data_IF_328320427150
#
_entry.id   IF_328320427150
#
_cell.length_a   1.000
_cell.length_b   1.000
_cell.length_c   1.000
_cell.angle_alpha   90.00
_cell.angle_beta   90.00
_cell.angle_gamma   90.00
#
_symmetry.space_group_name_H-M   'P 1'
#
loop_
_entity.id
_entity.type
_entity.pdbx_description
1 polymer ?
#
# COMPACT_ATOMS: atom_id res chain seq x y z
N UNK A 1 -52.39 17.43 -11.29
CA UNK A 1 -51.63 17.74 -10.54
C UNK A 1 -50.47 16.70 -10.69
N UNK A 2 -49.31 16.74 -11.43
CA UNK A 2 -48.42 15.09 -11.45
C UNK A 2 -47.42 15.58 -10.83
N UNK A 3 -47.17 14.56 -9.68
CA UNK A 3 -45.93 14.19 -8.89
C UNK A 3 -44.95 13.95 -10.15
N UNK A 4 -44.11 14.80 -10.52
CA UNK A 4 -42.82 13.78 -11.06
C UNK A 4 -42.05 13.52 -9.87
N UNK A 5 -41.72 12.46 -9.54
CA UNK A 5 -40.92 11.83 -8.57
C UNK A 5 -39.44 12.10 -9.53
N UNK A 6 -38.73 13.11 -8.87
CA UNK A 6 -37.56 13.12 -9.77
C UNK A 6 -36.92 11.44 -8.63
N UNK A 7 -36.30 10.55 -9.46
CA UNK A 7 -35.55 9.67 -9.26
C UNK A 7 -34.29 10.32 -8.88
N UNK A 8 -33.63 10.78 -7.36
CA UNK A 8 -32.46 10.53 -7.15
C UNK A 8 -31.83 9.44 -7.85
N UNK A 9 -31.03 9.66 -8.56
CA UNK A 9 -29.99 8.58 -9.09
C UNK A 9 -28.97 8.89 -7.87
N UNK A 10 -28.76 7.64 -6.90
CA UNK A 10 -27.86 7.41 -6.20
C UNK A 10 -27.17 6.86 -6.91
N UNK A 11 -25.74 7.40 -6.44
CA UNK A 11 -24.50 6.85 -7.51
C UNK A 11 -24.10 5.55 -6.72
N UNK A 12 -24.39 4.62 -7.26
CA UNK A 12 -24.37 3.45 -6.17
C UNK A 12 -22.60 3.26 -5.98
N UNK A 13 -21.95 3.54 -4.77
CA UNK A 13 -20.76 2.83 -4.26
C UNK A 13 -20.79 1.69 -4.91
N UNK A 14 -19.60 1.52 -6.10
CA UNK A 14 -19.07 -0.20 -6.27
C UNK A 14 -19.18 -0.77 -7.25
N UNK A 15 -20.15 -0.23 -8.34
CA UNK A 15 -20.52 -0.96 -9.48
C UNK A 15 -19.49 -1.08 -10.43
N UNK A 16 -18.53 -0.10 -10.85
CA UNK A 16 -17.33 -0.06 -11.59
C UNK A 16 -16.52 -1.02 -11.49
N UNK A 17 -16.24 -1.68 -12.40
CA UNK A 17 -14.80 -2.83 -12.30
C UNK A 17 -13.87 -1.80 -13.53
N UNK A 18 -12.69 -1.39 -12.91
CA UNK A 18 -11.64 -0.38 -13.70
C UNK A 18 -10.06 -0.62 -13.83
N UNK A 19 -9.29 -0.72 -14.71
CA UNK A 19 -7.78 -0.54 -14.17
C UNK A 19 -7.64 0.91 -13.55
N UNK A 20 -7.53 0.67 -12.88
CA UNK A 20 -6.54 2.26 -11.69
C UNK A 20 -5.14 2.17 -12.40
N UNK A 21 -4.64 1.20 -12.30
CA UNK A 21 -2.75 1.60 -12.55
C UNK A 21 -2.06 -0.18 -13.61
N UNK A 22 -1.38 0.39 -14.46
CA UNK A 22 -0.11 -0.44 -14.48
C UNK A 22 1.12 -0.28 -14.37
N UNK A 23 1.95 -1.62 -13.86
CA UNK A 23 3.37 -1.19 -13.96
C UNK A 23 3.82 -2.90 -15.07
N UNK A 24 4.38 -2.72 -15.75
CA UNK A 24 5.22 -1.23 -16.89
C UNK A 24 4.23 -0.29 -17.06
N UNK A 25 4.04 0.86 -16.84
CA UNK A 25 2.42 1.54 -17.97
C UNK A 25 3.12 1.65 -19.23
N UNK A 26 1.71 1.88 -19.69
CA UNK A 26 1.91 1.52 -21.27
C UNK A 26 2.98 2.50 -22.03
N UNK A 27 3.71 1.67 -22.90
CA UNK A 27 4.67 2.14 -23.47
C UNK A 27 6.21 2.63 -23.17
N UNK A 28 6.60 1.89 -21.56
CA UNK A 28 7.76 2.44 -20.96
C UNK A 28 8.76 0.88 -21.81
N UNK A 29 9.66 1.58 -22.08
CA UNK A 29 11.06 0.47 -22.49
C UNK A 29 12.03 0.24 -21.26
N UNK A 30 13.08 -0.60 -22.20
CA UNK A 30 14.14 -0.95 -20.97
C UNK A 30 14.01 -1.63 -20.00
N UNK A 31 12.55 -2.12 -19.70
CA UNK A 31 12.65 -3.00 -18.52
C UNK A 31 13.22 -4.31 -18.35
N UNK A 32 13.41 -4.95 -16.96
CA UNK A 32 14.24 -6.13 -16.97
C UNK A 32 13.54 -7.46 -17.38
N UNK A 33 14.84 -8.09 -17.63
CA UNK A 33 13.89 -9.25 -18.89
C UNK A 33 12.83 -10.40 -17.75
N UNK A 34 13.14 -9.97 -16.20
CA UNK A 34 12.39 -10.93 -15.43
C UNK A 34 11.06 -10.35 -14.13
N UNK A 35 10.90 -8.99 -15.42
CA UNK A 35 9.49 -8.21 -15.08
C UNK A 35 8.48 -9.05 -15.25
N UNK A 36 7.27 -8.73 -13.49
CA UNK A 36 6.48 -9.46 -13.10
C UNK A 36 5.07 -8.02 -13.18
N UNK A 37 4.34 -7.88 -14.44
CA UNK A 37 3.48 -6.68 -14.51
C UNK A 37 3.01 -6.95 -13.44
N UNK A 38 1.99 -5.74 -12.84
CA UNK A 38 1.44 -5.84 -11.91
C UNK A 38 0.00 -4.93 -11.86
N UNK A 39 -1.03 -5.36 -11.72
CA UNK A 39 -2.60 -4.22 -12.36
C UNK A 39 -3.07 -4.06 -11.29
N UNK A 40 -3.34 -2.95 -11.05
CA UNK A 40 -4.33 -2.72 -10.00
C UNK A 40 -5.81 -1.93 -10.28
N UNK A 41 -6.49 -2.81 -9.88
CA UNK A 41 -7.90 -2.60 -10.10
C UNK A 41 -8.67 -1.73 -9.20
N UNK A 42 -10.00 -1.10 -9.34
CA UNK A 42 -11.37 -1.19 -8.74
C UNK A 42 -12.56 -1.78 -8.80
N UNK A 43 -13.00 -2.53 -7.92
CA UNK A 43 -14.00 -3.35 -7.81
C UNK A 43 -13.59 -4.78 -7.21
N UNK A 44 -14.91 -5.71 -6.96
CA UNK A 44 -14.27 -7.23 -6.39
C UNK A 44 -14.03 -7.59 -6.97
N UNK A 45 -13.46 -7.12 -8.46
CA UNK A 45 -12.56 -7.92 -9.99
C UNK A 45 -12.11 -9.22 -9.44
N UNK A 46 -13.24 -9.76 -9.47
CA UNK A 46 -12.81 -11.75 -9.15
C UNK A 46 -12.13 -12.78 -10.11
N UNK A 47 -11.19 -13.56 -10.34
CA UNK A 47 -10.66 -14.40 -11.41
C UNK A 47 -11.86 -14.75 -12.05
N UNK A 48 -13.48 -14.69 -11.94
CA UNK A 48 -14.50 -15.16 -12.75
C UNK A 48 -14.86 -13.91 -13.76
N UNK A 49 -13.94 -12.56 -13.76
CA UNK A 49 -14.78 -11.84 -14.07
C UNK A 49 -13.44 -11.22 -15.22
N UNK A 50 -12.31 -11.18 -15.21
CA UNK A 50 -11.47 -10.98 -16.23
C UNK A 50 -10.18 -12.01 -16.31
N UNK A 51 -9.72 -11.61 -18.11
CA UNK A 51 -8.67 -12.79 -18.68
C UNK A 51 -7.72 -11.67 -18.87
N UNK A 52 -6.53 -11.96 -18.78
CA UNK A 52 -5.28 -11.45 -18.87
C UNK A 52 -4.46 -12.30 -19.84
N UNK A 53 -3.64 -11.83 -20.86
CA UNK A 53 -2.97 -12.09 -21.24
C UNK A 53 -1.50 -11.86 -21.99
N UNK A 54 -0.80 -12.20 -21.41
CA UNK A 54 1.01 -11.29 -22.44
C UNK A 54 1.52 -11.70 -23.41
N UNK A 55 1.61 -10.99 -24.47
CA UNK A 55 2.29 -11.52 -25.73
C UNK A 55 3.58 -10.71 -25.84
N UNK A 56 4.18 -11.78 -27.10
CA UNK A 56 5.27 -11.16 -27.05
C UNK A 56 4.97 -10.59 -28.61
N UNK A 57 5.65 -9.31 -28.92
CA UNK A 57 5.11 -8.85 -30.65
C UNK A 57 6.46 -9.28 -31.30
N UNK A 58 6.19 -9.89 -32.35
CA UNK A 58 7.50 -10.04 -33.28
C UNK A 58 7.02 -9.60 -34.77
N UNK A 59 7.71 -9.09 -35.73
CA UNK A 59 7.41 -8.58 -36.72
C UNK A 59 5.88 -8.51 -37.39
N UNK A 60 5.26 -8.97 -36.31
CA UNK A 60 3.72 -8.29 -36.77
C UNK A 60 2.73 -9.71 -36.54
N UNK A 61 3.53 -10.45 -36.04
CA UNK A 61 2.42 -11.94 -35.35
C UNK A 61 2.93 -11.95 -33.86
N UNK A 62 1.99 -12.38 -33.21
CA UNK A 62 1.91 -12.17 -31.63
C UNK A 62 2.02 -14.03 -31.05
N UNK A 63 3.04 -13.72 -30.48
CA UNK A 63 2.66 -15.50 -29.42
C UNK A 63 2.62 -14.80 -28.03
N UNK A 64 1.47 -15.79 -27.41
CA UNK A 64 1.03 -15.55 -25.86
C UNK A 64 2.37 -16.62 -24.99
N UNK A 65 2.79 -15.53 -24.42
CA UNK A 65 3.60 -16.08 -23.17
C UNK A 65 2.65 -16.77 -21.77
N UNK A 66 3.46 -18.10 -21.52
CA UNK A 66 2.33 -18.48 -20.38
C UNK A 66 2.86 -17.95 -18.86
N UNK A 67 1.67 -17.19 -18.24
CA UNK A 67 1.78 -16.35 -16.90
C UNK A 67 1.09 -17.47 -15.92
N UNK A 68 1.57 -17.01 -14.48
CA UNK A 68 0.80 -17.47 -13.56
C UNK A 68 0.41 -16.10 -12.70
N UNK A 69 -1.02 -16.28 -12.17
CA UNK A 69 -1.47 -15.04 -11.47
C UNK A 69 -1.50 -14.93 -9.75
N UNK A 70 -1.35 -13.91 -9.29
CA UNK A 70 -1.09 -13.84 -7.97
C UNK A 70 -1.95 -12.49 -7.80
N UNK A 71 -2.70 -13.08 -6.96
CA UNK A 71 -3.93 -11.66 -6.82
C UNK A 71 -4.42 -11.19 -5.26
N UNK A 72 -4.61 -10.28 -5.23
CA UNK A 72 -4.56 -9.73 -3.66
C UNK A 72 -5.83 -8.50 -3.49
N UNK A 73 -7.04 -8.99 -3.37
CA UNK A 73 -8.19 -8.29 -3.33
C UNK A 73 -8.32 -7.47 -1.50
N UNK A 74 -9.23 -6.45 -1.73
CA UNK A 74 -9.31 -5.52 -0.38
C UNK A 74 -10.79 -5.11 -0.71
N UNK A 75 -11.20 -4.36 0.66
CA UNK A 75 -12.31 -3.25 0.52
C UNK A 75 -11.98 -1.98 1.60
N UNK A 76 -12.08 -0.82 0.75
CA UNK A 76 -10.86 0.46 0.49
C UNK A 76 -12.19 1.13 1.53
N UNK A 77 -11.68 1.85 2.94
CA UNK A 77 -11.82 3.57 3.45
C UNK A 77 -13.43 3.23 3.72
N UNK A 78 -14.40 2.60 3.55
CA UNK A 78 -15.41 2.34 3.10
C UNK A 78 -15.64 0.62 2.85
N UNK A 79 -17.03 0.39 2.55
CA UNK A 79 -17.26 -1.13 2.83
C UNK A 79 -17.49 -1.71 1.17
N UNK A 80 -17.86 -0.59 0.38
CA UNK A 80 -18.06 -0.76 -1.76
C UNK A 80 -16.89 -0.58 -2.27
N UNK A 81 -16.13 0.49 -1.84
CA UNK A 81 -14.85 0.76 -2.47
C UNK A 81 -13.96 -0.43 -2.18
N UNK A 82 -13.90 -1.63 -3.79
CA UNK A 82 -12.93 -2.57 -3.74
C UNK A 82 -11.59 -2.24 -4.38
N UNK A 83 -10.66 -2.88 -4.26
CA UNK A 83 -9.25 -2.76 -4.76
C UNK A 83 -8.77 -4.48 -5.36
N UNK A 84 -8.36 -4.77 -6.51
CA UNK A 84 -7.23 -5.91 -6.25
C UNK A 84 -5.97 -5.52 -7.31
N UNK A 85 -4.89 -6.08 -6.48
CA UNK A 85 -3.72 -6.03 -7.47
C UNK A 85 -3.83 -7.67 -7.82
N UNK A 86 -3.14 -7.54 -9.18
CA UNK A 86 -2.40 -8.77 -9.59
C UNK A 86 -1.43 -8.50 -10.09
N UNK A 87 -0.78 -9.38 -10.03
CA UNK A 87 0.67 -9.75 -10.41
C UNK A 87 0.94 -10.75 -11.10
N UNK A 88 1.18 -10.13 -12.36
CA UNK A 88 1.62 -11.40 -13.16
C UNK A 88 2.96 -11.78 -13.43
N UNK A 89 2.97 -13.58 -13.48
CA UNK A 89 4.39 -13.98 -13.20
C UNK A 89 4.56 -14.95 -14.60
N UNK A 90 5.26 -14.29 -15.27
CA UNK A 90 6.01 -14.86 -16.56
C UNK A 90 6.36 -16.82 -16.27
N UNK A 91 6.01 -17.35 -16.89
CA UNK A 91 6.58 -18.95 -16.39
C UNK A 91 8.27 -19.08 -16.44
N UNK A 92 8.78 -17.83 -17.34
CA UNK A 92 10.12 -18.23 -17.74
C UNK A 92 10.17 -16.45 -18.16
N UNK A 93 11.59 -16.32 -17.38
CA UNK A 93 12.03 -14.39 -17.82
C UNK A 93 11.75 -14.22 -19.42
N UNK A 94 11.55 -13.22 -19.84
CA UNK A 94 11.04 -12.27 -20.89
C UNK A 94 12.39 -12.20 -22.05
N UNK A 95 12.35 -12.10 -23.01
CA UNK A 95 13.48 -12.15 -24.23
C UNK A 95 14.09 -10.54 -23.96
N UNK A 96 15.47 -10.41 -24.51
CA UNK A 96 16.06 -9.07 -23.90
C UNK A 96 15.75 -8.62 -25.64
N UNK A 97 15.66 -7.20 -25.50
CA UNK A 97 15.00 -6.09 -26.05
C UNK A 97 13.86 -6.33 -26.66
N UNK A 98 13.16 -7.08 -26.29
CA UNK A 98 11.52 -7.88 -27.27
C UNK A 98 10.51 -6.76 -26.35
N UNK A 99 9.35 -6.26 -27.41
CA UNK A 99 8.11 -5.85 -27.25
C UNK A 99 7.41 -6.55 -27.03
N UNK A 100 6.41 -6.15 -25.55
CA UNK A 100 4.88 -7.22 -25.31
C UNK A 100 3.65 -6.27 -24.90
N UNK A 101 2.92 -6.84 -25.50
CA UNK A 101 1.43 -6.58 -25.13
C UNK A 101 0.89 -7.35 -24.09
N UNK A 102 0.61 -6.42 -23.19
CA UNK A 102 -0.63 -7.25 -22.21
C UNK A 102 -2.28 -6.43 -22.38
N UNK A 103 -3.08 -7.47 -22.75
CA UNK A 103 -4.52 -7.50 -23.03
C UNK A 103 -5.07 -7.80 -22.02
N UNK A 104 -6.04 -6.88 -21.27
CA UNK A 104 -6.76 -7.25 -19.92
C UNK A 104 -8.17 -6.74 -20.63
N UNK A 105 -9.51 -8.14 -20.35
CA UNK A 105 -10.19 -8.11 -21.27
C UNK A 105 -11.49 -8.67 -20.08
N UNK A 106 -12.96 -8.12 -19.64
CA UNK A 106 -13.75 -8.50 -19.28
C UNK A 106 -13.98 -10.11 -19.68
N UNK A 107 -14.16 -11.53 -18.98
CA UNK A 107 -14.87 -12.78 -19.01
C UNK A 107 -16.07 -12.79 -19.25
N UNK A 108 -16.78 -12.04 -18.44
CA UNK A 108 -18.39 -11.81 -18.28
C UNK A 108 -19.05 -10.73 -19.15
N UNK A 109 -19.68 -10.78 -20.47
CA UNK A 109 -20.37 -9.85 -21.19
C UNK A 109 -21.09 -9.02 -19.99
N UNK A 110 -20.73 -8.02 -18.70
CA UNK A 110 -21.99 -7.20 -18.48
C UNK A 110 -22.45 -6.33 -19.51
N UNK A 111 -23.24 -5.62 -19.61
CA UNK A 111 -24.42 -5.19 -20.96
C UNK A 111 -23.99 -4.06 -21.07
N UNK A 112 -23.14 -3.30 -19.95
CA UNK A 112 -22.17 -1.96 -20.37
C UNK A 112 -20.72 -1.72 -20.40
N UNK A 113 -20.00 -3.16 -20.35
CA UNK A 113 -18.70 -3.24 -20.14
C UNK A 113 -18.43 -4.18 -21.54
N UNK A 114 -18.19 -3.53 -22.18
CA UNK A 114 -17.42 -4.27 -23.02
C UNK A 114 -15.84 -3.56 -23.36
N UNK A 115 -15.28 -3.55 -22.61
CA UNK A 115 -13.81 -2.99 -22.10
C UNK A 115 -12.85 -3.66 -22.50
N UNK A 116 -11.93 -3.37 -23.37
CA UNK A 116 -10.36 -3.85 -23.31
C UNK A 116 -9.07 -3.05 -23.12
N UNK A 117 -7.87 -2.78 -21.59
CA UNK A 117 -7.19 -2.44 -21.64
C UNK A 117 -6.30 -3.29 -22.14
N UNK A 118 -4.89 -2.11 -22.82
CA UNK A 118 -3.74 -2.82 -23.88
C UNK A 118 -2.52 -2.11 -23.18
N UNK A 119 -1.94 -2.84 -22.19
CA UNK A 119 -0.28 -1.79 -21.85
C UNK A 119 0.48 -2.91 -22.72
N UNK A 120 1.34 -1.24 -23.46
CA UNK A 120 2.11 -2.14 -23.82
C UNK A 120 3.42 -2.00 -23.23
N UNK A 121 4.70 -2.53 -23.61
CA UNK A 121 6.13 -2.43 -22.64
C UNK A 121 7.09 -2.87 -23.48
N UNK A 122 8.57 -2.49 -23.72
CA UNK A 122 10.07 -3.40 -23.69
C UNK A 122 10.53 -3.60 -22.90
N UNK A 123 11.37 -4.74 -22.90
CA UNK A 123 12.60 -5.44 -22.05
C UNK A 123 13.75 -4.64 -22.98
N UNK A 124 14.95 -4.25 -21.92
CA UNK A 124 16.22 -4.12 -22.42
C UNK A 124 16.93 -5.48 -22.25
N UNK A 125 18.49 -5.57 -21.65
CA UNK A 125 19.39 -6.69 -21.64
C UNK A 125 20.07 -6.46 -20.12
N UNK A 126 19.27 -6.23 -19.20
CA UNK A 126 19.29 -6.20 -17.81
C UNK A 126 18.61 -6.95 -16.88
N UNK A 127 19.11 -7.62 -15.66
CA UNK A 127 18.80 -8.45 -15.02
C UNK A 127 18.58 -7.21 -13.50
N UNK A 128 17.28 -6.76 -13.61
CA UNK A 128 17.73 -5.83 -11.92
C UNK A 128 17.63 -6.82 -10.74
N UNK A 129 18.03 -6.44 -9.64
CA UNK A 129 18.53 -6.50 -8.24
C UNK A 129 18.03 -5.89 -6.98
N UNK A 130 17.24 -6.62 -6.11
CA UNK A 130 17.08 -5.59 -4.32
C UNK A 130 18.49 -5.42 -3.90
N UNK A 131 18.56 -4.19 -3.58
CA UNK A 131 19.45 -4.60 -2.32
C UNK A 131 18.93 -4.57 -0.77
N UNK A 132 19.41 -5.63 -0.71
CA UNK A 132 18.53 -6.68 0.86
C UNK A 132 18.73 -6.29 2.21
N UNK A 133 18.65 -4.55 1.99
CA UNK A 133 18.28 -3.65 3.04
C UNK A 133 16.51 -3.93 3.58
N UNK A 134 16.24 -4.08 4.49
CA UNK A 134 15.19 -4.05 5.33
C UNK A 134 14.42 -2.80 5.08
N UNK A 135 12.93 -2.18 4.45
CA UNK A 135 12.67 -0.84 4.43
C UNK A 135 12.02 -0.23 5.94
N UNK A 136 12.07 0.67 6.16
CA UNK A 136 11.92 0.99 7.77
C UNK A 136 10.32 1.64 7.47
N UNK A 137 9.76 1.58 8.74
CA UNK A 137 8.57 2.02 8.80
C UNK A 137 8.48 2.75 10.29
N UNK A 138 7.89 4.32 10.18
CA UNK A 138 7.74 5.10 11.18
C UNK A 138 6.00 5.26 11.48
N UNK A 139 5.42 5.56 12.34
CA UNK A 139 3.80 6.03 12.90
C UNK A 139 4.49 7.53 12.96
N UNK A 140 3.69 8.36 12.60
CA UNK A 140 3.32 9.59 12.65
C UNK A 140 2.12 10.07 13.64
N UNK A 141 0.92 9.64 13.67
CA UNK A 141 -0.25 10.00 13.91
C UNK A 141 -1.26 8.31 14.10
N UNK A 142 -1.85 8.36 15.31
CA UNK A 142 -3.32 7.73 15.13
C UNK A 142 -4.31 8.58 15.94
N UNK A 143 -5.40 8.18 15.39
CA UNK A 143 -6.78 9.22 16.08
C UNK A 143 -7.65 9.17 14.91
N UNK A 144 -8.70 9.96 14.90
CA UNK A 144 -9.87 10.34 14.23
C UNK A 144 -9.23 10.82 12.40
N UNK A 145 -9.55 10.03 11.76
CA UNK A 145 -9.44 10.67 10.32
C UNK A 145 -10.01 12.07 10.49
N UNK A 146 -8.63 12.87 9.44
CA UNK A 146 -9.28 14.40 8.90
C UNK A 146 -10.11 14.36 7.86
N UNK A 147 -11.39 15.06 8.47
CA UNK A 147 -12.49 15.44 7.51
C UNK A 147 -12.48 15.41 6.21
N UNK A 148 -10.83 16.15 6.19
CA UNK A 148 -10.68 17.10 4.49
C UNK A 148 -10.32 15.66 3.76
N UNK A 149 -10.93 15.66 2.54
CA UNK A 149 -11.00 13.98 1.88
C UNK A 149 -11.79 12.54 2.20
N UNK A 150 -12.37 13.16 2.65
CA UNK A 150 -14.05 12.13 3.09
C UNK A 150 -14.65 12.20 1.99
N UNK A 151 -15.00 11.25 1.08
CA UNK A 151 -15.35 10.96 -0.41
C UNK A 151 -17.05 10.28 -0.03
N UNK A 152 -18.10 10.79 -0.37
CA UNK A 152 -19.49 10.02 -0.33
C UNK A 152 -19.85 8.75 0.24
N UNK A 153 -18.62 8.12 -0.24
CA UNK A 153 -19.17 6.38 0.11
C UNK A 153 -18.33 5.88 1.69
N UNK A 154 -16.95 6.76 1.72
CA UNK A 154 -15.95 6.92 3.00
C UNK A 154 -17.12 6.47 4.16
N UNK A 155 -16.18 5.31 5.31
CA UNK A 155 -16.50 5.54 6.68
C UNK A 155 -16.47 7.14 6.92
N UNK A 156 -17.32 7.53 7.63
CA UNK A 156 -17.67 8.74 8.77
C UNK A 156 -17.33 8.11 9.64
N UNK A 157 -16.49 9.13 10.77
CA UNK A 157 -15.84 8.81 11.55
C UNK A 157 -15.09 8.22 12.11
N UNK A 158 -14.39 7.41 10.83
CA UNK A 158 -13.23 6.32 10.77
C UNK A 158 -11.87 7.05 11.85
N UNK A 159 -11.12 5.97 12.17
CA UNK A 159 -9.87 6.43 12.07
C UNK A 159 -8.93 5.98 11.69
N UNK A 160 -7.64 6.58 11.71
CA UNK A 160 -6.16 5.83 10.89
C UNK A 160 -5.06 5.74 11.59
N UNK A 161 -4.31 4.93 11.10
CA UNK A 161 -2.71 5.31 11.27
C UNK A 161 -2.00 5.74 10.35
N UNK A 162 -0.95 6.72 10.60
CA UNK A 162 -0.35 7.69 9.44
C UNK A 162 0.84 7.30 9.66
N UNK A 163 1.47 6.56 8.79
CA UNK A 163 3.11 6.31 8.66
C UNK A 163 3.69 7.12 7.65
N UNK A 164 5.35 7.10 7.45
CA UNK A 164 6.11 6.94 7.13
C UNK A 164 6.93 5.97 6.56
N UNK A 165 7.13 5.21 5.57
CA UNK A 165 7.82 4.25 4.91
C UNK A 165 9.55 4.76 4.07
N UNK A 166 10.30 4.37 4.50
CA UNK A 166 11.34 4.22 3.96
C UNK A 166 12.02 3.29 2.92
N UNK A 167 11.56 2.64 2.03
CA UNK A 167 12.27 1.83 1.00
C UNK A 167 13.72 1.81 0.49
N UNK A 168 14.56 1.05 0.92
CA UNK A 168 15.64 1.21 0.57
C UNK A 168 16.36 0.38 -0.40
N UNK A 169 16.43 1.65 -1.32
CA UNK A 169 16.72 1.32 -3.18
C UNK A 169 17.79 2.73 -3.61
N UNK A 170 18.39 2.04 -4.52
CA UNK A 170 19.32 2.94 -4.99
C UNK A 170 18.69 3.11 -6.53
N UNK A 171 17.90 2.43 -7.07
CA UNK A 171 17.55 2.36 -8.67
C UNK A 171 16.26 2.75 -9.07
N UNK A 172 16.68 3.09 -10.11
CA UNK A 172 15.41 4.20 -10.97
C UNK A 172 14.66 2.86 -11.53
N UNK A 173 14.05 1.95 -11.06
CA UNK A 173 12.96 1.10 -11.19
C UNK A 173 11.45 1.07 -10.12
N UNK A 174 10.87 0.99 -11.11
CA UNK A 174 9.19 0.74 -10.09
C UNK A 174 9.44 -0.38 -9.34
N UNK A 175 9.09 0.04 -8.10
CA UNK A 175 9.39 -0.70 -6.99
C UNK A 175 7.99 -0.56 -6.09
N UNK A 176 7.66 -1.24 -5.34
CA UNK A 176 6.22 -0.65 -4.34
C UNK A 176 6.74 -1.73 -2.66
N UNK A 177 6.18 -1.84 -1.93
CA UNK A 177 6.36 -1.93 -0.52
C UNK A 177 4.79 -2.65 -0.81
N UNK A 178 4.65 -4.06 -0.07
CA UNK A 178 3.34 -4.34 0.70
C UNK A 178 3.24 -4.23 2.17
N UNK A 179 2.40 -4.23 2.46
CA UNK A 179 1.81 -3.71 4.08
C UNK A 179 0.82 -4.32 4.39
N UNK A 180 1.34 -4.89 5.62
CA UNK A 180 0.63 -6.14 6.88
C UNK A 180 0.23 -6.03 8.14
N UNK A 181 -0.98 -6.34 8.41
CA UNK A 181 -1.35 -6.10 9.54
C UNK A 181 -0.57 -8.11 10.48
N UNK A 182 -0.14 -7.61 11.13
CA UNK A 182 -0.25 -8.53 12.13
C UNK A 182 -1.45 -8.57 13.85
N UNK A 183 -2.13 -9.53 13.60
CA UNK A 183 -2.92 -9.92 14.62
C UNK A 183 -3.25 -10.28 16.08
N UNK A 184 -4.06 -10.50 16.50
CA UNK A 184 -3.79 -10.70 17.76
C UNK A 184 -3.41 -12.45 18.05
N UNK A 185 -3.80 -13.13 16.55
CA UNK A 185 -3.39 -14.49 17.05
C UNK A 185 -1.93 -14.79 15.85
N UNK A 186 -1.24 -13.80 15.84
CA UNK A 186 0.64 -13.71 14.83
C UNK A 186 -0.17 -14.04 13.21
N UNK A 187 -1.85 -13.69 12.67
CA UNK A 187 -1.45 -13.90 11.47
C UNK A 187 -1.91 -12.58 10.67
N UNK A 188 -0.77 -12.64 9.48
CA UNK A 188 0.09 -11.97 8.33
C UNK A 188 -1.08 -10.96 7.15
N UNK A 189 -1.90 -10.41 7.97
CA UNK A 189 -2.87 -9.76 7.33
C UNK A 189 -2.02 -8.75 6.15
N UNK A 190 -2.43 -9.07 4.64
CA UNK A 190 -2.06 -8.00 3.59
C UNK A 190 -3.20 -7.09 3.56
N UNK A 191 -2.66 -6.26 3.79
CA UNK A 191 -3.68 -4.37 3.76
C UNK A 191 -3.54 -4.13 2.36
N UNK A 192 -1.73 -3.54 1.87
CA UNK A 192 -2.53 -2.70 0.63
C UNK A 192 -1.01 -2.49 -0.20
N UNK A 193 -1.24 -2.49 -0.87
CA UNK A 193 0.06 -1.76 -1.84
C UNK A 193 0.39 -0.24 -1.42
N UNK A 194 1.88 0.19 -1.51
CA UNK A 194 2.54 1.87 -2.12
C UNK A 194 3.39 1.47 -3.61
N UNK A 195 2.84 2.59 -4.57
CA UNK A 195 3.61 2.31 -5.73
C UNK A 195 4.97 3.02 -5.06
N UNK A 196 6.17 3.31 -5.74
CA UNK A 196 7.21 3.67 -5.19
C UNK A 196 7.57 4.30 -6.36
N UNK A 197 7.68 6.13 -6.66
CA UNK A 197 7.82 6.43 -8.14
C UNK A 197 9.68 6.06 -7.55
N UNK A 198 10.08 6.27 -8.79
CA UNK A 198 11.49 6.43 -9.06
C UNK A 198 12.22 7.72 -7.76
N UNK A 199 13.13 7.44 -7.60
CA UNK A 199 14.13 8.72 -6.73
C UNK A 199 13.36 8.93 -5.70
N UNK A 200 12.75 8.41 -4.88
CA UNK A 200 11.91 8.71 -3.44
C UNK A 200 12.11 7.97 -2.51
N UNK A 201 12.97 8.43 -1.78
CA UNK A 201 13.66 7.90 -0.40
C UNK A 201 12.75 7.64 0.54
N UNK A 202 11.87 8.04 0.85
CA UNK A 202 10.31 7.93 1.37
C UNK A 202 9.21 8.07 1.00
N UNK A 203 8.28 7.43 1.47
CA UNK A 203 6.58 7.82 0.88
C UNK A 203 5.63 7.98 2.14
N UNK A 204 4.81 8.85 2.68
CA UNK A 204 3.98 8.42 3.62
C UNK A 204 2.47 7.70 2.97
N UNK A 205 1.54 7.20 4.10
CA UNK A 205 0.59 6.45 4.14
C UNK A 205 -0.36 5.96 5.20
N UNK A 206 -1.85 5.95 4.94
CA UNK A 206 -2.45 5.95 6.10
C UNK A 206 -3.66 4.79 6.16
N UNK A 207 -3.42 3.83 6.85
CA UNK A 207 -3.96 2.97 7.45
C UNK A 207 -5.51 3.11 8.17
N UNK A 208 -6.62 3.00 7.06
CA UNK A 208 -7.89 3.33 8.00
C UNK A 208 -8.77 2.40 8.39
N UNK A 209 -9.46 2.46 9.32
CA UNK A 209 -10.00 1.39 10.06
C UNK A 209 -11.38 1.03 9.45
N UNK A 210 -12.10 0.21 9.62
CA UNK A 210 -13.41 0.64 9.90
C UNK A 210 -14.51 0.62 11.25
N UNK A 211 -14.83 1.56 11.59
CA UNK A 211 -15.77 2.23 12.53
C UNK A 211 -16.34 1.26 12.99
N UNK A 212 -15.64 0.96 14.60
CA UNK A 212 -15.84 -0.10 15.66
C UNK A 212 -14.55 -1.37 15.62
N UNK A 213 -13.72 -0.91 14.79
CA UNK A 213 -12.41 -1.91 15.15
C UNK A 213 -10.91 -1.10 15.42
N UNK A 214 -11.30 -0.24 16.14
CA UNK A 214 -10.28 1.01 16.96
C UNK A 214 -9.34 -0.14 17.52
N UNK A 215 -8.00 0.83 17.97
CA UNK A 215 -7.19 -0.20 19.28
C UNK A 215 -6.10 -0.23 18.64
N UNK A 216 -5.11 -1.46 19.55
CA UNK A 216 -4.04 -1.89 19.09
C UNK A 216 -3.72 -2.64 18.22
N UNK A 217 -3.19 -2.61 17.19
CA UNK A 217 -2.39 -3.07 16.00
C UNK A 217 -0.99 -3.02 15.65
N UNK A 218 -0.48 -3.79 14.97
CA UNK A 218 0.92 -4.14 14.60
C UNK A 218 1.09 -4.57 13.28
N UNK A 219 2.12 -3.29 12.54
CA UNK A 219 2.05 -3.53 10.84
C UNK A 219 3.61 -3.60 10.85
N UNK A 220 3.60 -4.23 9.22
CA UNK A 220 5.04 -4.53 8.95
C UNK A 220 4.56 -4.33 7.44
N UNK A 221 6.12 -3.55 7.01
CA UNK A 221 5.92 -3.53 5.55
C UNK A 221 6.93 -4.70 4.56
N UNK A 222 7.28 -4.63 3.49
CA UNK A 222 8.15 -5.91 2.50
C UNK A 222 8.46 -4.92 1.25
N UNK A 223 9.48 -4.78 0.70
CA UNK A 223 9.96 -3.89 -0.25
C UNK A 223 10.14 -5.00 -1.41
N UNK A 224 9.21 -4.75 -2.21
CA UNK A 224 9.68 -5.84 -3.27
C UNK A 224 9.59 -4.71 -4.87
N UNK A 225 10.57 -5.38 -5.49
CA UNK A 225 10.92 -5.09 -7.18
C UNK A 225 9.90 -5.71 -8.09
N UNK A 226 9.58 -4.62 -9.78
CA UNK A 226 8.43 -5.12 -10.30
C UNK A 226 8.75 -6.41 -11.04
N UNK A 227 10.48 -6.39 -10.76
CA UNK A 227 11.13 -7.91 -11.41
C UNK A 227 10.80 -8.79 -10.01
N UNK A 228 10.12 -9.11 -8.94
CA UNK A 228 9.62 -9.97 -8.02
C UNK A 228 10.62 -10.10 -7.11
N UNK A 229 11.88 -9.78 -7.01
CA UNK A 229 12.62 -9.79 -5.93
C UNK A 229 11.76 -9.07 -4.73
N UNK A 230 12.20 -9.58 -3.32
CA UNK A 230 11.89 -9.13 -1.99
C UNK A 230 12.78 -8.37 -1.24
N UNK A 231 12.84 -7.94 -0.40
CA UNK A 231 13.51 -7.27 0.21
C UNK A 231 13.28 -8.80 1.94
N UNK A 232 14.67 -8.47 2.73
CA UNK A 232 13.89 -8.50 4.44
C UNK A 232 12.12 -7.81 4.52
N UNK A 233 11.69 -8.21 5.74
CA UNK A 233 10.07 -7.54 6.33
C UNK A 233 11.06 -5.77 7.06
N UNK A 234 10.88 -5.13 6.92
CA UNK A 234 10.66 -4.05 8.42
C UNK A 234 10.28 -4.52 9.93
N UNK A 235 11.36 -3.81 10.53
CA UNK A 235 10.89 -4.27 12.14
C UNK A 235 9.25 -4.29 11.96
N UNK A 236 8.21 -5.28 12.81
CA UNK A 236 7.01 -5.54 13.12
C UNK A 236 6.42 -4.14 13.95
N UNK A 237 6.14 -2.81 13.95
CA UNK A 237 5.35 -1.92 14.56
C UNK A 237 4.10 -1.95 15.10
N UNK A 238 4.65 -2.04 16.10
CA UNK A 238 3.03 -2.11 17.17
C UNK A 238 2.64 -0.91 17.95
N UNK A 239 1.71 -0.86 18.38
CA UNK A 239 0.85 0.61 18.87
C UNK A 239 -0.43 0.11 19.46
N UNK A 240 -0.50 0.75 20.90
CA UNK A 240 -1.20 0.40 21.67
C UNK A 240 -3.17 0.91 21.68
N UNK A 241 -3.01 2.18 20.16
CA UNK A 241 -4.65 2.49 20.36
C UNK A 241 -4.70 3.62 21.11
N UNK A 242 -3.74 3.88 21.93
CA UNK A 242 -3.91 5.51 22.74
C UNK A 242 -3.51 6.83 21.63
N UNK A 243 -4.33 7.74 21.39
CA UNK A 243 -4.04 9.03 20.37
C UNK A 243 -2.98 9.49 20.33
N UNK A 244 -2.06 9.29 19.12
CA UNK A 244 -0.81 9.91 18.96
C UNK A 244 -0.66 10.85 18.76
N UNK A 245 -0.55 12.58 19.17
CA UNK A 245 -0.63 13.59 19.10
C UNK A 245 0.14 13.81 18.07
N UNK A 246 -0.18 14.18 16.55
CA UNK A 246 0.53 14.75 15.66
C UNK A 246 1.69 15.65 16.05
N UNK A 247 3.26 15.56 15.85
CA UNK A 247 4.61 16.31 16.14
C UNK A 247 3.97 17.44 15.36
N UNK A 248 3.21 18.38 15.21
CA UNK A 248 2.97 19.41 14.47
C UNK A 248 2.71 20.56 15.35
N UNK A 249 3.81 21.68 15.20
CA UNK A 249 3.60 23.35 15.53
C UNK A 249 3.17 24.00 15.80
N UNK A 250 2.11 23.54 16.89
CA UNK A 250 1.09 24.55 17.49
C UNK A 250 1.59 24.98 18.74
N UNK A 251 2.83 25.46 19.16
CA UNK A 251 3.50 26.01 20.17
C UNK A 251 2.07 27.26 20.42
N UNK A 252 1.65 27.84 21.14
CA UNK A 252 0.96 28.76 21.75
C UNK A 252 1.49 29.99 21.96
N UNK A 253 1.25 30.83 21.04
CA UNK A 253 2.01 32.55 21.35
C UNK A 253 1.73 32.56 22.63
N UNK A 254 2.55 32.46 23.78
CA UNK A 254 2.99 32.91 24.62
C UNK A 254 2.43 34.59 25.05
N UNK A 255 1.78 35.17 24.80
CA UNK A 255 1.22 36.83 24.40
C UNK A 255 1.83 37.29 26.11
N UNK A 256 3.33 38.11 25.84
CA UNK A 256 3.75 38.14 26.94
C UNK A 256 3.21 39.40 27.88
N UNK A 257 2.99 38.99 29.22
CA UNK A 257 2.12 39.73 29.79
C UNK A 257 2.93 39.62 31.31
N UNK A 258 4.15 40.43 31.42
CA UNK A 258 4.95 40.64 32.59
C UNK A 258 4.77 42.16 32.70
N UNK A 259 4.81 42.80 34.59
CA UNK A 259 5.13 41.69 35.79
C UNK A 259 4.66 42.07 36.74
N UNK A 260 4.68 41.02 37.74
CA UNK A 260 5.11 41.60 39.48
C UNK A 260 5.56 40.32 40.17
N UNK A 261 6.60 40.38 41.05
CA UNK A 261 6.86 40.26 42.26
C UNK A 261 6.64 39.09 43.07
N UNK A 262 6.61 38.52 44.05
CA UNK A 262 8.07 38.31 44.71
C UNK A 262 8.42 36.73 44.90
N UNK A 263 9.72 36.99 45.76
CA UNK A 263 10.65 36.14 45.98
C UNK A 263 10.47 35.11 47.25
N UNK A 264 11.01 34.08 48.13
CA UNK A 264 12.20 33.56 47.79
C UNK A 264 11.91 32.27 47.39
N UNK A 265 13.67 31.75 46.74
CA UNK A 265 14.21 30.40 47.32
C UNK A 265 14.33 29.73 48.75
N UNK A 266 14.71 28.85 48.48
CA UNK A 266 16.28 28.03 48.42
C UNK A 266 16.09 26.21 48.49
N UNK A 267 17.63 26.27 47.49
CA UNK A 267 18.21 25.08 47.07
C UNK A 267 18.74 23.62 46.99
N UNK A 268 19.55 23.53 46.00
CA UNK A 268 19.78 22.06 46.23
C UNK A 268 19.52 20.80 46.61
N UNK A 269 19.46 19.58 46.00
CA UNK A 269 20.19 18.79 45.88
C UNK A 269 19.70 17.93 44.14
N UNK A 270 20.24 16.62 44.22
CA UNK A 270 21.30 16.22 44.36
C UNK A 270 21.39 14.89 43.48
N UNK A 271 21.99 14.78 42.51
CA UNK A 271 22.53 13.26 41.53
C UNK A 271 22.46 12.09 42.59
N UNK A 272 21.78 11.31 41.06
CA UNK A 272 22.33 10.28 41.21
C UNK A 272 21.67 8.95 40.36
N UNK A 273 22.04 8.18 39.20
CA UNK A 273 21.71 6.87 39.42
C UNK A 273 21.35 6.23 38.21
N UNK A 274 21.94 5.58 37.19
CA UNK A 274 21.09 5.05 36.05
C UNK A 274 21.07 3.16 36.54
N UNK A 275 20.24 2.50 35.97
CA UNK A 275 20.43 1.15 35.93
C UNK A 275 19.55 0.65 35.20
N UNK A 276 20.45 -0.38 34.29
CA UNK A 276 20.56 -1.47 33.43
C UNK A 276 20.36 -2.79 34.19
N UNK A 277 19.04 -3.65 33.71
CA UNK A 277 18.98 -5.41 33.24
C UNK A 277 17.95 -5.81 33.69
N UNK A 278 17.21 -6.81 32.91
CA UNK A 278 17.84 -7.50 31.59
C UNK A 278 16.28 -8.21 31.58
N UNK A 279 16.24 -8.32 29.74
CA UNK A 279 17.26 -10.08 29.66
C UNK A 279 17.43 -11.20 29.90
N UNK A 280 15.90 -11.87 29.22
CA UNK A 280 15.84 -13.30 29.43
C UNK A 280 14.92 -13.85 28.70
N UNK A 281 15.89 -14.66 27.27
CA UNK A 281 15.68 -15.56 26.31
C UNK A 281 15.02 -16.40 26.73
N UNK A 282 14.65 -16.85 26.33
CA UNK A 282 13.61 -18.16 26.36
C UNK A 282 13.62 -19.15 25.02
N UNK A 283 14.34 -20.07 24.80
CA UNK A 283 14.63 -21.04 23.85
C UNK A 283 13.35 -22.11 23.93
N UNK A 284 12.64 -22.48 23.07
CA UNK A 284 11.65 -23.50 22.55
C UNK A 284 12.28 -24.18 21.65
N UNK A 285 12.10 -25.91 21.90
CA UNK A 285 12.74 -26.71 20.75
C UNK A 285 12.04 -26.98 19.87
N UNK A 286 12.06 -27.65 18.72
CA UNK A 286 11.87 -28.15 17.53
C UNK A 286 10.34 -28.95 17.99
N UNK A 287 9.49 -29.29 16.86
CA UNK A 287 8.48 -30.20 16.62
C UNK A 287 8.05 -30.17 15.53
N UNK A 288 8.40 -31.33 14.60
CA UNK A 288 7.80 -31.37 13.42
C UNK A 288 6.60 -32.00 12.97
N UNK A 289 5.99 -30.81 11.88
CA UNK A 289 4.82 -32.45 11.44
C UNK A 289 4.09 -31.24 10.16
N UNK A 290 4.02 -32.45 8.93
CA UNK A 290 3.40 -31.72 7.78
C UNK A 290 2.23 -31.45 7.78
N UNK A 291 1.99 -30.54 6.80
CA UNK A 291 0.41 -30.24 6.78
C UNK A 291 0.45 -28.93 4.88
N UNK A 292 -0.24 -29.64 4.36
CA UNK A 292 -0.57 -28.93 3.45
C UNK A 292 -1.89 -27.83 3.49
N UNK A 293 -1.69 -26.25 3.50
CA UNK A 293 -2.81 -25.63 3.63
C UNK A 293 -2.43 -24.48 2.98
N UNK A 294 -3.78 -24.35 2.05
CA UNK A 294 -3.41 -22.80 1.30
C UNK A 294 -4.36 -22.20 1.66
N UNK A 295 -3.46 -20.77 2.35
CA UNK A 295 -3.94 -19.75 3.23
C UNK A 295 -3.87 -18.40 2.29
N UNK A 296 -4.41 -17.19 1.89
CA UNK A 296 -5.55 -16.99 1.90
C UNK A 296 -5.87 -15.74 2.45
N UNK A 297 -5.44 -14.98 2.01
CA UNK A 297 -5.97 -13.21 2.37
C UNK A 297 -7.17 -12.56 2.15
N UNK A 298 -7.17 -11.62 3.04
CA UNK A 298 -8.44 -10.68 2.83
C UNK A 298 -7.96 -9.18 3.56
N UNK A 299 -8.27 -8.48 2.43
CA UNK A 299 -8.49 -6.74 3.12
C UNK A 299 -7.97 -5.92 3.68
N UNK A 300 -6.72 -4.93 3.08
CA UNK A 300 -7.55 -3.46 3.27
C UNK A 300 -6.16 -2.48 2.82
N UNK A 301 -6.94 -0.92 2.17
CA UNK A 301 -5.43 -0.25 1.02
C UNK A 301 -5.26 1.33 1.29
N UNK A 302 -4.57 1.86 0.24
CA UNK A 302 -4.38 3.37 0.34
C UNK A 302 -4.39 4.13 -0.87
N UNK A 303 -4.42 5.42 -0.64
CA UNK A 303 -4.99 6.81 -1.53
C UNK A 303 -4.25 7.16 -2.30
N UNK A 304 -4.18 7.97 -2.92
CA UNK A 304 -3.57 8.66 -3.85
C UNK A 304 -3.22 10.50 -3.64
N UNK A 305 -1.46 10.77 -3.67
CA UNK A 305 -0.78 11.52 -3.75
C UNK A 305 -1.39 13.04 -4.28
N UNK A 306 -1.43 14.11 -3.79
CA UNK A 306 -1.51 15.65 -4.10
C UNK A 306 -0.38 16.35 -3.56
N UNK A 307 0.26 17.28 -4.50
CA UNK A 307 1.85 18.14 -4.50
C UNK A 307 1.34 18.80 -4.20
N UNK A 308 2.19 19.19 -2.93
CA UNK A 308 1.44 20.64 -2.19
C UNK A 308 2.62 21.85 -2.65
N UNK A 309 2.09 22.93 -3.32
CA UNK A 309 3.09 23.88 -4.02
C UNK A 309 3.62 25.06 -3.16
N UNK A 310 4.67 24.59 -2.38
CA UNK A 310 5.55 25.91 -1.84
C UNK A 310 5.03 27.55 -2.57
N UNK A 311 5.06 28.64 -2.22
CA UNK A 311 4.70 29.86 -2.99
C UNK A 311 5.96 30.15 -1.76
N UNK A 312 7.05 30.61 -2.46
CA UNK A 312 8.31 31.43 -1.41
C UNK A 312 7.64 32.76 -1.36
N UNK A 313 8.01 33.55 -0.64
CA UNK A 313 7.86 35.25 0.26
C UNK A 313 6.48 35.43 -0.12
#
# INVERSE_FOLDING_TARGET
MIFLFSQLVWAECGEGFSLRYSVPSSGIGNMPTQVQPLLSFLGDGSQADISIALFLEEEGETTQIPIEEDVGCYIHESSTEKHCNWRIIPEQDLEENSSYLMRISPTISHPEQGWTDEVTFSTGSSRAQIDVTPPQLELLKYGPRDDFGIDECDWPDAYSYEFWAYPQTSDSLKSYLNVYEVTQSGEELYQHIIFIEPDMSSTDFRQVLEPGTEGPRCYFIQHRLITGEISETSETLCHDGSIFPSTGEDDPIEDSGEPTEDTPEPEETGNTGSKKRGGTTVEVEQGGGCGSGSEGLLLMPLFLFRKRNKRSL
#
